data_IF_540223366890
#
_entry.id   IF_540223366890
#
_cell.length_a   1.000
_cell.length_b   1.000
_cell.length_c   1.000
_cell.angle_alpha   90.00
_cell.angle_beta   90.00
_cell.angle_gamma   90.00
#
_symmetry.space_group_name_H-M   'P 1'
#
loop_
_entity.id
_entity.type
_entity.pdbx_description
1 polymer ?
#
# COMPACT_ATOMS: atom_id res chain seq x y z
N UNK A 1 12.17 -22.41 8.22
CA UNK A 1 10.87 -22.08 7.20
C UNK A 1 11.11 -20.21 7.22
N UNK A 2 10.52 -19.71 5.77
CA UNK A 2 11.07 -18.49 5.51
C UNK A 2 9.51 -17.66 5.83
N UNK A 3 9.87 -16.31 6.81
CA UNK A 3 8.60 -15.86 7.88
C UNK A 3 7.51 -15.14 6.58
N UNK A 4 7.75 -15.32 5.08
CA UNK A 4 7.16 -14.81 4.20
C UNK A 4 5.81 -14.89 3.76
N UNK A 5 5.76 -16.75 4.38
CA UNK A 5 4.46 -17.70 4.23
C UNK A 5 3.61 -17.58 5.26
N UNK A 6 3.67 -16.85 6.19
CA UNK A 6 2.65 -16.76 7.11
C UNK A 6 2.62 -15.69 6.90
N UNK A 7 2.90 -14.59 6.02
CA UNK A 7 2.03 -12.69 6.01
C UNK A 7 0.56 -12.93 5.64
N UNK A 8 -0.55 -12.76 6.28
CA UNK A 8 -1.93 -12.73 5.67
C UNK A 8 -1.89 -11.80 4.48
N UNK A 9 -2.61 -11.81 3.42
CA UNK A 9 -3.21 -11.25 2.33
C UNK A 9 -3.82 -9.70 2.96
N UNK A 10 -3.23 -8.88 1.98
CA UNK A 10 -4.26 -7.58 2.00
C UNK A 10 -5.64 -7.17 2.20
N UNK A 11 -6.14 -8.42 1.90
CA UNK A 11 -7.60 -7.90 1.98
C UNK A 11 -8.19 -9.45 2.79
N UNK A 12 -9.08 -9.37 3.38
CA UNK A 12 -10.03 -9.98 4.19
C UNK A 12 -10.68 -11.44 3.44
N UNK A 13 -10.43 -12.71 3.74
CA UNK A 13 -11.03 -13.74 2.81
C UNK A 13 -12.63 -13.59 3.13
N UNK A 14 -12.80 -13.34 3.85
CA UNK A 14 -14.43 -13.40 4.75
C UNK A 14 -15.21 -11.86 4.36
N UNK A 15 -14.76 -11.10 4.89
CA UNK A 15 -14.94 -9.91 4.81
C UNK A 15 -14.32 -8.51 3.73
N UNK A 16 -15.59 -8.74 2.36
CA UNK A 16 -14.87 -8.40 1.62
C UNK A 16 -14.53 -6.76 0.87
N UNK A 17 -14.86 -6.33 2.23
CA UNK A 17 -14.22 -4.59 2.56
C UNK A 17 -13.14 -4.57 3.45
N UNK A 18 -12.64 -5.52 3.97
CA UNK A 18 -11.53 -5.46 5.25
C UNK A 18 -10.39 -5.78 4.15
N UNK A 19 -9.38 -4.71 4.77
CA UNK A 19 -8.12 -4.96 3.70
C UNK A 19 -7.20 -4.55 5.30
N UNK A 20 -6.17 -5.34 4.63
CA UNK A 20 -4.82 -5.33 5.94
C UNK A 20 -3.77 -4.84 5.34
N UNK A 21 -3.16 -3.57 5.86
CA UNK A 21 -1.94 -3.21 5.69
C UNK A 21 -0.82 -3.18 6.40
N UNK A 22 0.36 -3.44 5.73
CA UNK A 22 2.33 -3.06 6.57
C UNK A 22 2.75 -4.04 5.89
N UNK A 23 4.11 -4.18 6.22
CA UNK A 23 5.32 -4.73 5.78
C UNK A 23 5.25 -6.17 6.07
N UNK A 24 4.37 -6.81 6.45
CA UNK A 24 4.13 -7.47 6.80
C UNK A 24 2.82 -8.93 6.69
N UNK A 25 2.12 -7.45 5.69
CA UNK A 25 0.56 -8.00 5.05
C UNK A 25 1.35 -8.63 3.58
N UNK A 26 0.97 -9.27 2.88
CA UNK A 26 1.28 -9.99 1.85
C UNK A 26 0.00 -8.99 0.53
N UNK A 27 0.86 -8.08 -0.10
CA UNK A 27 2.23 -7.54 -0.56
C UNK A 27 2.93 -6.93 0.35
N UNK A 28 3.93 -7.66 1.22
CA UNK A 28 5.05 -6.46 2.26
C UNK A 28 5.69 -5.51 1.04
N UNK A 29 6.41 -5.07 1.67
CA UNK A 29 6.61 -3.59 1.22
C UNK A 29 5.64 -3.09 -0.52
N UNK A 30 5.23 -3.36 -0.65
CA UNK A 30 4.81 -2.68 -1.85
C UNK A 30 3.51 -1.90 -1.91
N UNK A 31 2.85 -1.42 -0.61
CA UNK A 31 1.67 -0.62 -0.21
C UNK A 31 2.77 0.43 -0.38
N UNK A 32 4.07 0.56 0.21
CA UNK A 32 4.99 2.13 0.28
C UNK A 32 5.26 2.62 -0.85
N UNK A 33 5.62 1.63 -1.57
CA UNK A 33 6.53 1.91 -2.94
C UNK A 33 5.75 2.67 -4.19
N UNK A 34 4.25 2.28 -4.06
CA UNK A 34 3.42 2.76 -4.67
C UNK A 34 2.71 4.46 -4.38
N UNK A 35 1.92 4.16 -2.77
CA UNK A 35 1.77 5.26 -2.27
C UNK A 35 2.57 6.50 -2.77
N UNK A 36 3.91 6.29 -1.91
CA UNK A 36 5.51 7.58 -2.32
C UNK A 36 5.29 8.30 -3.48
N UNK A 37 5.62 7.57 -4.03
CA UNK A 37 5.72 8.09 -6.02
C UNK A 37 3.95 8.82 -6.17
N UNK A 38 3.14 8.17 -5.66
CA UNK A 38 1.75 8.68 -5.76
C UNK A 38 1.62 10.48 -5.30
N UNK A 39 1.78 10.35 -3.81
CA UNK A 39 1.99 11.77 -3.12
C UNK A 39 3.09 12.65 -3.61
N UNK A 40 4.07 12.27 -4.51
CA UNK A 40 5.10 12.50 -4.51
C UNK A 40 4.96 13.52 -5.83
N UNK A 41 3.95 13.00 -6.70
CA UNK A 41 3.09 13.19 -7.92
C UNK A 41 2.24 14.65 -7.54
N UNK A 42 1.44 14.40 -6.26
CA UNK A 42 -0.06 15.18 -6.22
C UNK A 42 0.82 15.98 -5.77
N UNK A 43 1.76 16.64 -5.08
CA UNK A 43 2.35 17.70 -4.37
C UNK A 43 2.92 18.48 -5.66
N UNK A 44 3.42 17.67 -6.48
CA UNK A 44 4.39 18.14 -7.39
C UNK A 44 3.01 19.19 -8.38
N UNK A 45 1.86 18.44 -8.94
CA UNK A 45 0.80 18.99 -9.56
C UNK A 45 0.48 20.60 -8.72
N UNK A 46 -0.05 20.16 -7.07
CA UNK A 46 -0.61 21.77 -6.90
C UNK A 46 0.59 22.78 -7.02
N UNK A 47 1.97 22.28 -7.40
CA UNK A 47 2.82 23.22 -7.54
C UNK A 47 2.76 23.70 -8.96
N UNK A 48 2.29 22.96 -9.94
CA UNK A 48 2.47 23.22 -11.46
C UNK A 48 0.93 24.04 -11.93
N UNK A 49 0.66 23.48 -10.84
CA UNK A 49 -1.06 24.10 -11.18
C UNK A 49 -1.53 24.73 -9.88
N UNK A 50 -1.36 25.53 -9.25
CA UNK A 50 -1.66 26.44 -8.40
C UNK A 50 -3.30 27.11 -8.56
N UNK A 51 -4.64 26.33 -8.10
CA UNK A 51 -5.93 26.90 -7.93
C UNK A 51 -5.82 28.38 -7.35
#
# INVERSE_FOLDING_TARGET
MQVGYLRPHNRHKRYKNLYFVGASTHPGTGVPIVLLPAMLIEERLKREQPL
#
